data_IF_138785458947
#
_entry.id   IF_138785458947
#
_cell.length_a   1.000
_cell.length_b   1.000
_cell.length_c   1.000
_cell.angle_alpha   90.00
_cell.angle_beta   90.00
_cell.angle_gamma   90.00
#
_symmetry.space_group_name_H-M   'P 1'
#
loop_
_entity.id
_entity.type
_entity.pdbx_description
1 polymer ?
#
# COMPACT_ATOMS: atom_id res chain seq x y z
N UNK A 1 -59.17 14.72 30.77
CA UNK A 1 -59.45 15.51 29.58
C UNK A 1 -59.67 15.02 28.32
N UNK A 2 -60.10 15.82 27.46
CA UNK A 2 -61.15 15.07 25.89
C UNK A 2 -59.12 15.16 25.11
N UNK A 3 -59.06 14.19 24.30
CA UNK A 3 -57.96 13.91 23.60
C UNK A 3 -58.12 14.47 22.48
N UNK A 4 -57.51 15.60 21.91
CA UNK A 4 -57.39 16.00 20.34
C UNK A 4 -56.82 15.21 19.53
N UNK A 5 -56.70 15.06 18.35
CA UNK A 5 -55.79 14.37 17.70
C UNK A 5 -55.29 15.48 16.54
N UNK A 6 -54.23 15.58 16.25
CA UNK A 6 -53.73 16.50 14.82
C UNK A 6 -52.55 16.36 13.99
N UNK A 7 -52.29 16.81 12.83
CA UNK A 7 -51.49 16.28 11.58
C UNK A 7 -50.94 17.35 11.36
N UNK A 8 -49.59 17.55 11.47
CA UNK A 8 -48.65 18.74 10.90
C UNK A 8 -47.58 18.30 9.95
N UNK A 9 -47.93 18.66 9.01
CA UNK A 9 -46.71 18.81 7.57
C UNK A 9 -45.72 19.58 7.26
N UNK A 10 -44.58 19.55 7.54
CA UNK A 10 -43.33 20.42 7.23
C UNK A 10 -42.90 20.32 6.01
N UNK A 11 -42.73 20.99 4.98
CA UNK A 11 -42.85 21.02 3.40
C UNK A 11 -41.69 21.34 3.68
N UNK A 12 -40.59 21.26 2.36
CA UNK A 12 -39.60 21.53 2.18
C UNK A 12 -38.75 21.06 1.23
N UNK A 13 -37.48 21.77 0.16
CA UNK A 13 -36.32 21.42 -0.34
C UNK A 13 -35.28 20.44 0.40
N UNK A 14 -35.53 20.67 2.08
CA UNK A 14 -34.37 19.59 2.74
C UNK A 14 -34.81 19.58 4.45
N UNK A 15 -35.80 18.91 4.30
CA UNK A 15 -36.78 18.36 5.46
C UNK A 15 -36.33 17.09 5.95
N UNK A 16 -35.88 16.03 4.88
CA UNK A 16 -35.21 14.78 5.31
C UNK A 16 -33.70 14.28 5.73
N UNK A 17 -33.83 13.49 7.25
CA UNK A 17 -32.63 13.41 7.63
C UNK A 17 -31.41 14.89 7.97
N UNK A 18 -32.07 15.84 8.37
CA UNK A 18 -31.62 16.81 8.77
C UNK A 18 -31.82 16.96 10.35
N UNK A 19 -32.50 16.13 11.14
CA UNK A 19 -32.47 15.92 12.36
C UNK A 19 -34.52 16.46 12.94
N UNK A 20 -35.53 16.99 12.12
CA UNK A 20 -36.46 17.05 12.33
C UNK A 20 -37.22 15.89 13.13
N UNK A 21 -37.22 14.86 12.65
CA UNK A 21 -38.16 13.47 13.65
C UNK A 21 -37.58 13.61 15.08
N UNK A 22 -36.36 13.97 15.20
CA UNK A 22 -35.53 13.52 16.65
C UNK A 22 -35.62 15.05 17.79
N UNK A 23 -35.93 16.38 16.95
CA UNK A 23 -36.12 17.24 17.62
C UNK A 23 -37.51 17.50 17.81
N UNK A 24 -38.73 16.98 17.01
CA UNK A 24 -39.90 16.78 17.37
C UNK A 24 -40.30 15.97 18.23
N UNK A 25 -39.67 14.51 17.83
CA UNK A 25 -40.13 13.75 19.40
C UNK A 25 -39.24 14.12 20.56
N UNK A 26 -38.40 14.93 20.97
CA UNK A 26 -38.30 15.75 22.30
C UNK A 26 -38.80 16.26 22.67
N UNK A 27 -39.56 17.75 21.92
CA UNK A 27 -40.56 18.45 22.18
C UNK A 27 -41.81 17.60 22.18
N UNK A 28 -42.63 16.65 21.62
CA UNK A 28 -43.63 15.72 22.22
C UNK A 28 -43.29 15.31 23.93
N UNK A 29 -42.07 14.91 23.99
CA UNK A 29 -41.46 13.96 25.43
C UNK A 29 -41.74 15.25 26.69
N UNK A 30 -41.23 16.00 26.09
CA UNK A 30 -41.00 17.25 27.29
C UNK A 30 -42.32 17.89 27.37
N UNK A 31 -43.30 18.25 26.39
CA UNK A 31 -44.55 18.53 26.90
C UNK A 31 -45.80 17.27 27.31
N UNK A 32 -45.06 16.29 27.37
CA UNK A 32 -46.06 14.67 27.69
C UNK A 32 -46.92 14.80 26.87
N UNK A 33 -46.61 14.79 25.66
CA UNK A 33 -47.45 14.11 24.92
C UNK A 33 -47.43 12.40 24.45
N UNK A 34 -48.17 12.18 25.00
CA UNK A 34 -47.68 10.45 24.91
C UNK A 34 -48.19 9.95 23.29
N UNK A 35 -49.06 9.95 22.70
CA UNK A 35 -49.17 9.74 21.57
C UNK A 35 -48.54 10.69 19.95
N UNK A 36 -47.46 10.17 19.46
CA UNK A 36 -46.92 10.71 18.38
C UNK A 36 -46.23 9.89 17.60
N UNK A 37 -46.06 10.25 16.20
CA UNK A 37 -45.74 9.40 15.25
C UNK A 37 -45.09 10.39 13.99
N UNK A 38 -43.59 10.42 13.69
CA UNK A 38 -43.01 11.02 12.61
C UNK A 38 -42.24 10.30 11.45
N UNK A 39 -43.06 10.93 10.61
CA UNK A 39 -42.31 9.99 9.20
C UNK A 39 -41.97 11.08 8.13
N UNK A 40 -40.93 10.56 7.63
CA UNK A 40 -40.67 10.86 6.05
C UNK A 40 -41.16 10.76 4.99
N UNK A 41 -42.12 11.62 4.34
CA UNK A 41 -42.72 11.23 2.91
C UNK A 41 -42.38 12.12 2.17
N UNK A 42 -42.71 11.84 0.69
CA UNK A 42 -42.66 12.65 -0.20
C UNK A 42 -44.20 12.82 -1.08
N UNK A 43 -44.48 14.20 -1.17
CA UNK A 43 -45.80 14.46 -1.82
C UNK A 43 -45.00 15.83 -3.12
N UNK A 44 -45.56 15.42 -4.16
CA UNK A 44 -45.44 16.14 -5.78
C UNK A 44 -43.77 16.40 -5.82
N UNK A 45 -43.24 15.05 -5.67
CA UNK A 45 -41.55 15.27 -5.43
C UNK A 45 -40.85 16.08 -4.32
N UNK A 46 -41.80 16.89 -3.14
CA UNK A 46 -41.32 17.59 -2.54
C UNK A 46 -40.86 16.58 -1.28
N UNK A 47 -39.94 16.83 -0.37
CA UNK A 47 -39.84 16.14 0.88
C UNK A 47 -40.39 16.70 1.90
N UNK A 48 -41.33 15.87 2.46
CA UNK A 48 -42.65 16.45 3.61
C UNK A 48 -42.04 15.42 5.09
N UNK A 49 -42.24 16.16 6.20
CA UNK A 49 -41.82 15.34 7.19
C UNK A 49 -43.55 15.59 8.06
N UNK A 50 -44.23 14.27 8.19
CA UNK A 50 -45.42 14.41 8.51
C UNK A 50 -45.24 13.82 9.81
N UNK A 51 -46.18 14.31 10.84
CA UNK A 51 -46.06 14.60 12.31
C UNK A 51 -47.47 14.32 12.29
N UNK A 52 -47.86 12.89 13.30
CA UNK A 52 -48.98 12.66 13.91
C UNK A 52 -49.00 13.00 15.33
N UNK A 53 -49.99 13.59 16.32
CA UNK A 53 -50.28 13.59 17.48
C UNK A 53 -51.27 13.18 18.16
N UNK A 54 -51.34 12.79 19.64
CA UNK A 54 -52.47 12.88 20.13
C UNK A 54 -52.45 13.85 21.93
N UNK A 55 -52.73 14.07 22.42
CA UNK A 55 -52.87 14.64 23.67
C UNK A 55 -53.83 15.54 24.22
N UNK A 56 -53.80 16.71 25.39
CA UNK A 56 -54.86 17.85 25.48
C UNK A 56 -54.46 18.53 24.41
N UNK A 57 -55.75 19.57 24.30
CA UNK A 57 -55.46 20.59 23.17
C UNK A 57 -54.40 21.51 23.43
N UNK A 58 -54.69 21.80 24.69
CA UNK A 58 -53.71 22.74 25.49
C UNK A 58 -51.75 22.52 24.81
N UNK A 59 -51.28 21.32 25.12
CA UNK A 59 -50.27 20.35 24.99
C UNK A 59 -49.86 20.67 23.39
N UNK A 60 -50.79 19.99 22.50
CA UNK A 60 -50.18 20.15 20.69
C UNK A 60 -50.29 21.70 20.52
N UNK A 61 -51.44 22.64 20.93
CA UNK A 61 -50.74 23.64 20.95
C UNK A 61 -49.41 24.54 21.02
N UNK A 62 -49.16 24.12 22.01
CA UNK A 62 -47.85 24.76 22.74
C UNK A 62 -46.89 23.59 22.09
N UNK A 63 -46.99 22.35 21.66
CA UNK A 63 -46.02 21.77 20.43
C UNK A 63 -45.74 22.26 18.85
N UNK A 64 -47.48 22.84 18.78
CA UNK A 64 -47.11 23.71 17.29
C UNK A 64 -46.72 24.99 17.65
N UNK A 65 -46.70 25.65 18.40
CA UNK A 65 -45.84 27.22 18.59
C UNK A 65 -44.04 27.00 18.76
N UNK A 66 -44.20 25.54 19.43
CA UNK A 66 -42.74 25.66 19.15
C UNK A 66 -42.13 25.08 17.80
N UNK A 67 -42.70 24.50 17.44
CA UNK A 67 -42.27 23.56 16.10
C UNK A 67 -42.44 24.19 14.98
N UNK A 68 -43.01 25.62 15.09
CA UNK A 68 -43.17 26.39 13.72
C UNK A 68 -41.91 27.75 13.82
N UNK A 69 -41.43 27.80 15.33
CA UNK A 69 -40.39 28.94 15.48
C UNK A 69 -38.57 28.16 14.53
N UNK A 70 -38.96 29.20 13.42
CA UNK A 70 -37.74 29.14 12.87
C UNK A 70 -36.38 28.56 14.00
N UNK A 71 -36.44 29.77 14.64
CA UNK A 71 -35.43 28.95 15.66
C UNK A 71 -34.57 28.41 15.62
N UNK A 72 -35.82 27.24 16.05
CA UNK A 72 -36.01 25.83 16.50
C UNK A 72 -35.50 24.83 15.26
N UNK A 73 -35.56 25.50 13.98
CA UNK A 73 -35.24 24.52 13.23
C UNK A 73 -34.23 23.62 13.03
N UNK A 74 -33.69 22.27 12.36
CA UNK A 74 -32.44 21.79 12.49
C UNK A 74 -31.64 22.75 11.77
N UNK A 75 -29.99 22.95 11.77
CA UNK A 75 -29.37 23.60 11.03
C UNK A 75 -29.33 23.25 10.10
N UNK A 76 -29.60 22.15 9.25
CA UNK A 76 -29.58 21.97 8.03
C UNK A 76 -31.17 22.00 7.18
N UNK A 77 -31.94 21.98 7.67
CA UNK A 77 -32.91 22.59 7.51
C UNK A 77 -33.44 23.51 6.33
N UNK A 78 -34.02 23.21 5.23
CA UNK A 78 -34.72 24.12 4.38
C UNK A 78 -36.14 24.06 4.14
N UNK A 79 -37.62 24.76 4.77
CA UNK A 79 -38.17 24.73 5.10
C UNK A 79 -39.39 25.97 4.17
N UNK A 80 -40.07 25.16 3.18
CA UNK A 80 -40.43 25.80 1.94
C UNK A 80 -41.82 27.42 2.99
N UNK A 81 -41.63 28.43 2.54
CA UNK A 81 -41.89 29.83 3.17
C UNK A 81 -43.40 29.56 3.32
N UNK A 82 -44.10 29.48 4.56
CA UNK A 82 -45.70 29.17 4.44
C UNK A 82 -46.20 27.74 4.67
N UNK A 83 -45.40 26.72 4.10
CA UNK A 83 -45.60 25.55 4.05
C UNK A 83 -45.48 24.35 5.41
N UNK A 84 -45.89 25.08 6.26
CA UNK A 84 -46.39 23.61 7.49
C UNK A 84 -48.00 24.49 7.55
N UNK A 85 -48.50 23.18 7.58
CA UNK A 85 -49.65 22.94 7.50
C UNK A 85 -50.20 22.24 8.69
N UNK A 86 -51.40 22.43 9.61
CA UNK A 86 -52.01 21.32 10.69
C UNK A 86 -53.46 21.56 10.20
N UNK A 87 -53.61 20.19 10.20
CA UNK A 87 -55.37 19.47 10.52
C UNK A 87 -55.66 18.72 11.16
N UNK A 88 -57.07 18.54 11.24
CA UNK A 88 -57.30 17.58 12.36
C UNK A 88 -57.15 16.00 12.21
N UNK A 89 -56.60 15.06 12.59
CA UNK A 89 -56.56 13.55 11.73
C UNK A 89 -57.42 12.71 12.75
N UNK A 90 -57.87 11.59 11.87
CA UNK A 90 -58.77 10.97 12.24
C UNK A 90 -58.03 9.43 12.49
N UNK A 91 -56.74 9.74 11.80
CA UNK A 91 -55.71 8.79 12.06
C UNK A 91 -55.38 7.81 13.34
N UNK A 92 -55.17 6.74 13.58
CA UNK A 92 -54.73 6.52 14.86
C UNK A 92 -52.94 6.51 14.82
N UNK A 93 -52.64 7.22 16.17
CA UNK A 93 -51.81 7.48 16.48
C UNK A 93 -50.87 6.79 17.98
N UNK A 94 -50.13 6.25 17.24
CA UNK A 94 -49.14 5.56 18.19
C UNK A 94 -48.66 5.96 19.64
N UNK A 95 -47.78 5.66 20.25
CA UNK A 95 -47.67 5.67 21.21
C UNK A 95 -46.16 6.61 21.14
N UNK A 96 -46.03 7.33 21.57
CA UNK A 96 -43.99 7.91 21.83
C UNK A 96 -43.21 6.88 21.93
N UNK A 97 -43.50 5.86 22.61
CA UNK A 97 -42.39 5.02 23.30
C UNK A 97 -42.10 3.58 21.77
N UNK A 98 -43.09 3.91 21.47
CA UNK A 98 -43.27 2.79 19.99
C UNK A 98 -42.84 3.16 18.86
N UNK A 99 -42.81 4.76 18.69
CA UNK A 99 -41.98 5.66 17.94
C UNK A 99 -40.63 5.96 18.19
N UNK A 100 -40.38 6.07 19.27
CA UNK A 100 -38.52 5.71 20.03
C UNK A 100 -38.12 4.23 19.59
N UNK A 101 -39.19 3.27 19.51
CA UNK A 101 -38.26 2.19 19.43
C UNK A 101 -38.15 1.99 18.12
N UNK A 102 -38.99 2.02 17.35
CA UNK A 102 -38.91 1.63 15.60
C UNK A 102 -38.20 2.55 15.18
N UNK A 103 -38.15 4.17 15.53
CA UNK A 103 -37.10 5.19 14.94
C UNK A 103 -35.46 4.54 15.82
N UNK A 104 -35.18 4.05 16.34
CA UNK A 104 -33.80 3.54 17.12
C UNK A 104 -33.32 2.08 16.34
N UNK A 105 -34.38 1.68 15.87
CA UNK A 105 -34.35 0.01 15.27
C UNK A 105 -34.29 0.89 13.56
N UNK A 106 -34.67 2.07 13.13
CA UNK A 106 -34.53 2.29 11.74
C UNK A 106 -32.68 2.89 11.96
N UNK A 107 -32.48 3.69 12.69
CA UNK A 107 -31.45 4.04 13.10
C UNK A 107 -29.70 2.88 12.92
N UNK A 108 -29.85 1.82 13.96
CA UNK A 108 -30.13 0.77 14.24
C UNK A 108 -29.16 0.49 12.87
N UNK A 109 -30.25 -0.09 11.80
CA UNK A 109 -30.04 -0.51 10.59
C UNK A 109 -29.25 0.33 9.60
N UNK A 110 -28.89 1.49 9.76
CA UNK A 110 -28.12 2.47 8.91
C UNK A 110 -26.95 2.19 9.40
N UNK A 111 -27.00 2.30 10.86
CA UNK A 111 -25.28 1.89 11.18
C UNK A 111 -24.75 0.40 10.74
N UNK A 112 -25.59 -0.53 10.77
CA UNK A 112 -25.50 -1.57 10.22
C UNK A 112 -25.22 -2.10 8.59
N UNK A 113 -25.59 -1.20 7.77
CA UNK A 113 -25.31 -0.75 6.52
C UNK A 113 -23.58 -0.41 6.16
N UNK A 114 -23.92 1.23 7.00
CA UNK A 114 -22.02 1.35 7.07
C UNK A 114 -21.22 0.55 7.13
N UNK A 115 -21.28 -0.50 8.73
CA UNK A 115 -20.42 -1.29 9.11
C UNK A 115 -20.34 -2.35 7.99
N UNK A 116 -21.27 -2.83 7.21
CA UNK A 116 -21.07 -4.29 6.02
C UNK A 116 -19.99 -2.98 4.87
N UNK A 117 -20.19 -2.20 4.42
CA UNK A 117 -20.20 -0.98 3.61
C UNK A 117 -18.33 -1.30 4.30
N UNK A 118 -17.61 -0.65 5.15
CA UNK A 118 -16.67 -0.57 5.71
C UNK A 118 -15.83 -1.74 5.36
N UNK A 119 -16.51 -2.97 5.51
CA UNK A 119 -16.27 -4.47 6.21
C UNK A 119 -15.76 -4.72 4.52
N UNK A 120 -16.71 -4.42 3.55
CA UNK A 120 -16.29 -5.05 2.22
C UNK A 120 -15.19 -3.97 1.50
N UNK A 121 -14.84 -2.87 2.10
CA UNK A 121 -13.78 -2.27 1.75
C UNK A 121 -12.31 -2.61 2.32
N UNK A 122 -12.60 -2.80 3.69
CA UNK A 122 -11.26 -3.65 4.48
C UNK A 122 -10.80 -5.20 3.84
N UNK A 123 -11.95 -5.98 3.44
CA UNK A 123 -11.45 -7.49 2.79
C UNK A 123 -10.62 -7.10 1.62
N UNK A 124 -11.60 -6.30 0.73
CA UNK A 124 -11.00 -5.99 -0.54
C UNK A 124 -9.32 -5.76 0.17
N UNK A 125 -9.03 -4.61 0.51
CA UNK A 125 -7.94 -3.87 0.99
C UNK A 125 -6.76 -5.24 1.47
N UNK A 126 -7.51 -6.27 1.81
CA UNK A 126 -6.76 -7.03 2.83
C UNK A 126 -6.39 -8.01 1.49
N UNK A 127 -6.96 -8.20 0.68
CA UNK A 127 -7.09 -8.82 -0.91
C UNK A 127 -5.90 -8.76 -1.15
N UNK A 128 -6.03 -7.57 -1.72
CA UNK A 128 -4.84 -6.48 -2.58
C UNK A 128 -3.59 -6.46 -1.86
N UNK A 129 -3.35 -6.74 -0.92
CA UNK A 129 -2.63 -6.52 0.56
C UNK A 129 -1.75 -7.94 0.08
N UNK A 130 -2.31 -9.12 0.11
CA UNK A 130 -1.64 -10.34 -0.08
C UNK A 130 -1.44 -10.92 -1.00
N UNK A 131 -2.24 -10.04 -1.97
CA UNK A 131 -1.77 -10.65 -3.53
C UNK A 131 -0.34 -9.72 -3.83
N UNK A 132 -0.40 -8.59 -3.12
CA UNK A 132 1.06 -7.43 -3.73
C UNK A 132 2.37 -8.71 -3.13
N UNK A 133 1.66 -8.89 -1.71
CA UNK A 133 3.07 -9.49 -1.03
C UNK A 133 2.87 -10.42 -1.77
N UNK A 134 2.43 -11.74 -2.05
CA UNK A 134 2.94 -12.57 -3.07
C UNK A 134 3.35 -12.67 -3.94
N UNK A 135 3.13 -11.76 -5.40
CA UNK A 135 3.89 -10.85 -6.16
C UNK A 135 5.51 -10.74 -5.57
N UNK A 136 5.28 -9.64 -4.35
CA UNK A 136 6.80 -9.01 -3.78
C UNK A 136 7.47 -10.77 -3.56
N UNK A 137 7.08 -11.39 -3.08
CA UNK A 137 7.23 -12.73 -2.56
C UNK A 137 8.53 -13.45 -4.24
N UNK A 138 7.49 -14.13 -4.83
CA UNK A 138 7.96 -14.54 -6.22
C UNK A 138 8.68 -13.65 -6.89
N UNK A 139 8.70 -12.91 -6.73
CA UNK A 139 9.94 -11.47 -7.60
C UNK A 139 11.26 -11.39 -6.95
N UNK A 140 11.42 -11.34 -5.18
CA UNK A 140 12.22 -11.71 -4.47
C UNK A 140 13.07 -13.30 -4.76
N UNK A 141 11.84 -14.06 -4.73
CA UNK A 141 12.47 -15.07 -4.91
C UNK A 141 13.41 -15.34 -6.18
N UNK A 142 12.94 -15.39 -7.47
CA UNK A 142 13.12 -15.30 -8.94
C UNK A 142 14.45 -14.43 -9.02
N UNK A 143 14.72 -13.33 -7.88
CA UNK A 143 15.81 -12.79 -7.48
C UNK A 143 17.01 -13.54 -7.24
N UNK A 144 16.34 -14.33 -6.53
CA UNK A 144 17.83 -15.12 -5.14
C UNK A 144 18.25 -16.10 -6.17
N UNK A 145 17.00 -16.97 -7.39
CA UNK A 145 17.18 -17.86 -7.93
C UNK A 145 18.58 -17.24 -8.96
N UNK A 146 18.22 -16.35 -9.73
CA UNK A 146 19.16 -15.15 -10.41
C UNK A 146 20.30 -15.03 -9.72
N UNK A 147 20.18 -14.57 -8.95
CA UNK A 147 21.60 -14.16 -8.09
C UNK A 147 22.64 -15.98 -7.85
N UNK A 148 21.97 -16.63 -7.26
CA UNK A 148 22.61 -18.16 -7.40
C UNK A 148 23.35 -18.70 -8.52
N UNK A 149 22.16 -18.40 -9.38
CA UNK A 149 23.25 -18.89 -10.66
C UNK A 149 24.46 -18.12 -11.30
N UNK A 150 24.42 -16.91 -11.17
CA UNK A 150 25.16 -15.90 -11.49
C UNK A 150 26.82 -16.31 -10.91
N UNK A 151 26.14 -16.16 -9.53
CA UNK A 151 27.47 -17.11 -8.33
C UNK A 151 27.79 -18.44 -9.08
N UNK A 152 27.33 -19.44 -9.64
CA UNK A 152 27.53 -20.58 -9.49
C UNK A 152 28.43 -20.39 -11.14
N UNK A 153 27.62 -19.63 -12.00
CA UNK A 153 28.65 -19.14 -13.06
C UNK A 153 29.49 -18.80 -12.94
N UNK A 154 30.13 -18.02 -12.01
CA UNK A 154 31.02 -16.66 -11.30
C UNK A 154 32.12 -18.47 -10.73
N UNK A 155 32.11 -18.69 -9.95
CA UNK A 155 32.53 -20.22 -9.26
C UNK A 155 33.47 -21.18 -10.43
N UNK A 156 32.20 -21.11 -11.32
CA UNK A 156 32.96 -22.32 -12.51
C UNK A 156 33.52 -21.48 -13.15
N UNK A 157 34.02 -20.19 -13.90
CA UNK A 157 34.79 -19.91 -14.23
C UNK A 157 35.99 -19.24 -13.81
N UNK A 158 35.86 -19.08 -12.21
CA UNK A 158 37.27 -19.09 -11.51
C UNK A 158 37.96 -19.92 -11.70
N UNK A 159 37.55 -21.27 -11.28
CA UNK A 159 37.85 -22.41 -11.49
C UNK A 159 39.15 -23.56 -12.40
N UNK A 160 38.31 -22.83 -13.51
CA UNK A 160 39.07 -22.70 -15.10
C UNK A 160 40.20 -21.93 -15.18
N UNK A 161 39.80 -20.82 -14.56
CA UNK A 161 40.67 -19.55 -14.52
C UNK A 161 42.09 -19.97 -13.94
N UNK A 162 42.22 -20.67 -12.35
CA UNK A 162 43.06 -21.02 -11.68
C UNK A 162 43.59 -22.05 -12.06
N UNK A 163 42.75 -23.26 -12.71
CA UNK A 163 43.70 -24.40 -13.44
C UNK A 163 44.41 -23.86 -14.89
N UNK A 164 43.93 -22.77 -15.36
CA UNK A 164 44.72 -22.31 -16.55
C UNK A 164 46.16 -21.43 -16.03
N UNK A 165 45.97 -20.79 -14.79
CA UNK A 165 47.06 -20.13 -14.37
C UNK A 165 48.32 -20.98 -13.25
N UNK A 166 47.89 -22.25 -12.87
CA UNK A 166 48.65 -23.16 -12.52
C UNK A 166 49.02 -23.79 -13.70
N UNK A 167 48.97 -24.38 -14.73
CA UNK A 167 49.47 -24.79 -15.82
C UNK A 167 50.25 -23.88 -16.18
N UNK A 168 49.74 -22.46 -16.96
CA UNK A 168 50.75 -21.70 -17.09
C UNK A 168 52.12 -21.38 -16.43
N UNK A 169 52.27 -21.02 -14.85
CA UNK A 169 52.90 -21.33 -13.71
C UNK A 169 54.05 -22.27 -14.32
N UNK A 170 53.37 -23.55 -14.07
CA UNK A 170 54.29 -25.21 -14.64
C UNK A 170 54.57 -24.93 -16.03
N UNK A 171 54.38 -24.62 -16.62
CA UNK A 171 55.12 -24.19 -18.25
C UNK A 171 55.99 -23.15 -18.17
N UNK A 172 55.86 -22.63 -17.13
CA UNK A 172 56.68 -21.18 -17.53
C UNK A 172 58.24 -21.36 -16.27
N UNK A 173 57.89 -22.19 -15.33
CA UNK A 173 59.14 -23.03 -14.68
C UNK A 173 59.84 -24.13 -15.18
N UNK A 174 59.43 -24.88 -16.36
CA UNK A 174 59.58 -25.92 -16.71
C UNK A 174 60.82 -25.13 -18.22
N UNK A 175 59.96 -23.99 -18.79
CA UNK A 175 60.66 -23.16 -19.44
C UNK A 175 61.99 -22.56 -19.11
N UNK A 176 62.10 -21.95 -17.89
CA UNK A 176 63.06 -21.27 -16.98
C UNK A 176 64.42 -22.48 -16.50
N UNK A 177 63.72 -23.35 -16.01
CA UNK A 177 64.72 -24.58 -15.99
C UNK A 177 65.54 -24.93 -16.88
N UNK A 178 65.18 -25.19 -17.96
CA UNK A 178 65.49 -25.70 -19.68
C UNK A 178 66.46 -24.23 -19.88
N UNK A 179 66.13 -22.89 -19.72
CA UNK A 179 67.15 -21.90 -20.19
C UNK A 179 68.04 -21.58 -19.23
N UNK A 180 68.20 -22.04 -18.00
CA UNK A 180 69.26 -22.00 -17.14
C UNK A 180 70.22 -23.29 -17.39
N UNK A 181 69.88 -24.38 -17.77
CA UNK A 181 70.97 -25.38 -18.26
C UNK A 181 71.14 -24.99 -20.04
N UNK A 182 70.51 -24.66 -20.41
CA UNK A 182 71.14 -24.12 -21.91
C UNK A 182 72.51 -23.22 -21.38
N UNK A 183 71.68 -21.87 -20.98
CA UNK A 183 72.81 -21.14 -20.29
C UNK A 183 74.36 -21.43 -19.95
N UNK A 184 74.09 -22.36 -18.92
CA UNK A 184 75.08 -23.29 -18.11
C UNK A 184 76.12 -24.08 -19.61
N UNK A 185 75.43 -24.60 -19.79
CA UNK A 185 76.41 -25.17 -21.31
C UNK A 185 77.11 -24.75 -22.46
N UNK A 186 76.30 -23.39 -22.46
CA UNK A 186 76.52 -22.25 -23.44
C UNK A 186 78.07 -21.89 -23.11
N UNK A 187 77.91 -21.61 -21.60
CA UNK A 187 78.93 -20.91 -20.67
C UNK A 187 80.56 -21.72 -20.81
N UNK A 188 80.09 -22.94 -20.54
CA UNK A 188 80.87 -23.91 -20.90
C UNK A 188 81.91 -24.28 -22.07
N UNK A 189 80.94 -23.92 -23.45
CA UNK A 189 81.73 -24.14 -24.34
C UNK A 189 82.29 -22.79 -24.85
N UNK A 190 81.77 -21.57 -24.36
CA UNK A 190 82.65 -20.64 -25.13
C UNK A 190 84.07 -20.18 -24.09
N UNK A 191 84.12 -21.00 -22.86
CA UNK A 191 85.41 -21.63 -21.81
C UNK A 191 86.08 -21.91 -22.46
N UNK A 192 85.71 -23.84 -23.41
CA UNK A 192 86.25 -24.34 -24.18
C UNK A 192 87.21 -23.85 -25.50
N UNK A 193 86.27 -23.18 -26.30
CA UNK A 193 86.74 -22.35 -27.52
C UNK A 193 87.66 -21.24 -27.23
N UNK A 194 87.62 -20.78 -25.64
CA UNK A 194 88.88 -19.31 -25.72
C UNK A 194 89.62 -20.18 -25.14
N UNK A 195 89.65 -21.41 -24.45
CA UNK A 195 91.07 -22.24 -24.29
C UNK A 195 91.75 -22.63 -25.32
N UNK A 196 90.60 -23.04 -26.51
CA UNK A 196 91.91 -23.57 -27.39
C UNK A 196 92.46 -22.07 -28.35
N UNK A 197 91.30 -21.33 -28.68
CA UNK A 197 91.90 -20.10 -29.52
C UNK A 197 93.06 -19.83 -28.56
N UNK A 198 93.38 -19.19 -27.62
CA UNK A 198 94.31 -18.98 -26.73
C UNK A 198 95.36 -20.39 -27.01
N UNK A 199 95.59 -21.38 -26.93
CA UNK A 199 96.35 -22.05 -27.18
C UNK A 199 96.78 -22.09 -28.47
N UNK A 200 96.08 -22.09 -29.39
CA UNK A 200 96.39 -21.79 -30.78
C UNK A 200 96.73 -20.51 -31.22
N UNK A 201 96.65 -19.29 -30.14
CA UNK A 201 97.40 -18.04 -30.84
C UNK A 201 98.48 -17.83 -29.81
N UNK A 202 99.10 -19.38 -29.00
CA UNK A 202 100.64 -19.37 -28.53
C UNK A 202 101.26 -19.54 -29.20
N UNK A 203 100.91 -21.10 -30.02
CA UNK A 203 101.76 -21.45 -31.10
C UNK A 203 101.87 -20.91 -32.45
N UNK A 204 100.79 -20.14 -32.64
CA UNK A 204 100.88 -19.23 -34.06
C UNK A 204 102.26 -18.17 -33.58
N UNK A 205 102.17 -17.53 -32.40
CA UNK A 205 103.26 -16.83 -31.95
C UNK A 205 104.47 -17.46 -32.09
N UNK A 206 104.48 -19.00 -30.94
CA UNK A 206 106.25 -19.46 -31.13
C UNK A 206 106.47 -19.83 -32.26
N UNK A 207 105.83 -20.35 -32.98
CA UNK A 207 105.96 -20.27 -34.86
C UNK A 207 106.49 -19.22 -35.42
N UNK A 208 105.65 -18.01 -35.08
CA UNK A 208 106.46 -16.96 -35.77
C UNK A 208 108.12 -16.05 -35.16
N UNK A 209 108.00 -16.32 -33.50
CA UNK A 209 109.27 -16.46 -32.95
C UNK A 209 110.63 -17.26 -33.79
N UNK A 210 110.00 -18.97 -33.71
CA UNK A 210 111.43 -19.61 -34.89
C UNK A 210 111.61 -18.98 -35.90
N UNK A 211 110.40 -18.92 -36.66
CA UNK A 211 110.93 -18.09 -38.22
C UNK A 211 111.46 -16.75 -38.29
N UNK A 212 111.74 -16.31 -37.32
CA UNK A 212 112.52 -15.14 -37.04
C UNK A 212 113.57 -15.44 -36.92
N UNK A 213 113.98 -16.12 -35.57
CA UNK A 213 115.23 -16.69 -35.18
C UNK A 213 115.60 -17.91 -36.69
N UNK A 214 115.24 -18.57 -38.04
CA UNK A 214 115.75 -19.30 -38.71
C UNK A 214 116.19 -18.30 -39.91
N UNK A 215 115.87 -16.65 -39.53
CA UNK A 215 115.84 -15.83 -40.86
C UNK A 215 117.47 -15.09 -40.52
N UNK A 216 118.06 -15.26 -40.03
CA UNK A 216 119.17 -14.80 -38.99
C UNK A 216 120.47 -15.70 -38.58
#
# INVERSE_FOLDING_TARGET
MATVKKKMLIKGEKVHDVGYRLLLTNLADDLGIGNFNAKNVKANGRQVVRVLLGSSDENINKFFDLAKKPENFPEHAKVDSGAITIEDCEEYVGTLDSFRMRFMTEQQYKFVDAANGLLCEFKGSRNDTNQNFANLTKETRNGFTKTDNDFNTINTKYGILSENINAIAQSMNKIFEEFVAERKDFKKELAKERKEARTATKEIVAAILTLAKSKT
#
